data_IF_921083977126
#
_entry.id   IF_921083977126
#
_cell.length_a   1.000
_cell.length_b   1.000
_cell.length_c   1.000
_cell.angle_alpha   90.00
_cell.angle_beta   90.00
_cell.angle_gamma   90.00
#
_symmetry.space_group_name_H-M   'P 1'
#
loop_
_entity.id
_entity.type
_entity.pdbx_description
1 polymer ?
#
# COMPACT_ATOMS: atom_id res chain seq x y z
N UNK A 1 -22.47 -16.95 9.57
CA UNK A 1 -22.17 -16.82 8.23
C UNK A 1 -20.62 -15.98 8.04
N UNK A 2 -20.12 -16.20 6.95
CA UNK A 2 -18.86 -16.03 6.69
C UNK A 2 -18.66 -14.97 5.72
N UNK A 3 -18.56 -13.72 5.95
CA UNK A 3 -18.22 -12.51 5.27
C UNK A 3 -16.85 -12.48 4.03
N UNK A 4 -16.86 -13.53 3.47
CA UNK A 4 -16.01 -13.35 2.38
C UNK A 4 -15.77 -11.65 2.02
N UNK A 5 -14.42 -11.38 2.41
CA UNK A 5 -14.20 -10.24 2.30
C UNK A 5 -13.51 -10.21 0.27
N UNK A 6 -14.08 -9.55 -0.58
CA UNK A 6 -14.03 -9.89 -1.92
C UNK A 6 -13.24 -8.68 -1.88
N UNK A 7 -12.11 -7.99 -1.89
CA UNK A 7 -10.94 -7.45 -2.49
C UNK A 7 -10.53 -7.59 -4.26
N UNK A 8 -11.43 -7.08 -4.65
CA UNK A 8 -11.67 -6.04 -5.58
C UNK A 8 -11.09 -4.65 -5.61
N UNK A 9 -10.26 -4.03 -5.21
CA UNK A 9 -9.38 -3.02 -5.78
C UNK A 9 -9.68 -2.67 -7.12
N UNK A 10 -10.61 -2.34 -8.29
CA UNK A 10 -10.60 -1.88 -9.73
C UNK A 10 -9.32 -1.82 -10.16
N UNK A 11 -8.42 -1.70 -11.02
CA UNK A 11 -7.13 -1.46 -11.35
C UNK A 11 -7.31 0.29 -11.74
N UNK A 12 -8.02 0.96 -11.95
CA UNK A 12 -8.71 1.70 -12.40
C UNK A 12 -8.41 2.97 -10.50
N UNK A 13 -9.54 2.32 -9.66
CA UNK A 13 -9.40 3.17 -8.51
C UNK A 13 -7.63 3.13 -7.96
N UNK A 14 -6.88 2.00 -8.24
CA UNK A 14 -5.71 1.51 -7.99
C UNK A 14 -4.85 3.07 -8.03
N UNK A 15 -5.09 3.11 -9.44
CA UNK A 15 -4.52 3.72 -10.46
C UNK A 15 -4.62 5.37 -10.07
N UNK A 16 -5.97 5.78 -9.80
CA UNK A 16 -6.75 7.10 -9.05
C UNK A 16 -5.86 7.27 -8.11
N UNK A 17 -5.83 6.77 -7.29
CA UNK A 17 -5.05 6.71 -5.55
C UNK A 17 -3.57 7.02 -5.72
N UNK A 18 -2.84 6.45 -6.76
CA UNK A 18 -1.25 6.57 -7.01
C UNK A 18 -1.22 7.93 -7.12
N UNK A 19 -2.58 8.61 -8.88
CA UNK A 19 -2.10 9.98 -8.82
C UNK A 19 -2.70 11.27 -8.27
N UNK A 20 -3.64 10.72 -7.06
CA UNK A 20 -3.80 11.44 -6.17
C UNK A 20 -3.00 11.75 -5.32
N UNK A 21 -2.19 10.78 -4.72
CA UNK A 21 -1.36 10.88 -3.56
C UNK A 21 0.01 12.08 -4.45
N UNK A 22 0.45 11.60 -5.63
CA UNK A 22 1.21 12.36 -6.92
C UNK A 22 0.86 13.56 -6.49
N UNK A 23 -0.07 14.45 -6.44
CA UNK A 23 -0.85 15.75 -6.37
C UNK A 23 -0.56 15.93 -5.34
N UNK A 24 -0.74 15.52 -4.01
CA UNK A 24 -0.92 15.69 -2.56
C UNK A 24 0.73 16.47 -2.97
N UNK A 25 1.87 15.51 -3.47
CA UNK A 25 3.30 15.68 -2.96
C UNK A 25 3.61 16.78 -3.58
N UNK A 26 3.46 16.95 -4.94
CA UNK A 26 3.18 18.23 -5.82
C UNK A 26 2.99 19.24 -5.30
N UNK A 27 1.90 19.22 -4.42
CA UNK A 27 1.22 20.07 -3.70
C UNK A 27 2.27 20.74 -2.48
N UNK A 28 3.02 19.58 -1.96
CA UNK A 28 4.15 20.12 -1.13
C UNK A 28 5.48 20.51 -1.33
N UNK A 29 5.72 20.41 -2.98
CA UNK A 29 6.42 21.13 -3.71
C UNK A 29 7.88 20.47 -3.76
N UNK A 30 7.12 19.08 -4.24
CA UNK A 30 8.03 17.92 -4.65
C UNK A 30 7.76 18.05 -6.42
N UNK A 31 8.64 16.94 -6.93
CA UNK A 31 8.41 16.88 -8.29
C UNK A 31 8.40 15.59 -8.31
N UNK A 32 8.05 14.55 -9.29
CA UNK A 32 7.69 12.76 -8.91
C UNK A 32 6.86 12.80 -10.10
N UNK A 33 6.73 10.96 -10.51
CA UNK A 33 5.86 10.65 -11.59
C UNK A 33 5.25 9.16 -10.47
N UNK A 34 4.09 8.60 -11.69
CA UNK A 34 3.32 7.65 -11.41
C UNK A 34 4.76 6.49 -12.55
N UNK A 35 4.48 5.47 -11.81
CA UNK A 35 5.18 3.81 -12.53
C UNK A 35 3.70 3.73 -13.72
N UNK A 36 2.91 3.82 -13.56
CA UNK A 36 1.91 3.16 -13.87
C UNK A 36 1.84 2.67 -15.47
N UNK A 37 3.09 3.92 -16.51
CA UNK A 37 2.92 3.39 -17.65
C UNK A 37 4.37 2.69 -18.03
N UNK A 38 4.60 1.71 -17.44
CA UNK A 38 5.83 0.96 -17.23
C UNK A 38 5.67 -0.61 -16.96
N UNK A 39 5.66 -1.04 -18.24
CA UNK A 39 4.54 -2.19 -18.26
C UNK A 39 5.75 -3.35 -17.30
N UNK A 40 4.26 -4.32 -16.44
CA UNK A 40 4.97 -5.37 -15.73
C UNK A 40 5.67 -4.65 -14.35
N UNK A 41 5.59 -5.11 -12.74
CA UNK A 41 5.79 -5.22 -11.40
C UNK A 41 7.14 -4.09 -11.39
N UNK A 42 6.84 -3.17 -11.29
CA UNK A 42 7.31 -1.64 -10.65
C UNK A 42 7.86 -2.02 -9.54
N UNK A 43 8.71 -1.48 -8.71
CA UNK A 43 9.30 -2.14 -7.25
C UNK A 43 8.58 -1.03 -6.45
N UNK A 44 7.75 0.21 -7.07
CA UNK A 44 7.03 0.82 -6.58
C UNK A 44 6.08 1.59 -7.44
N UNK A 45 5.13 2.69 -7.06
CA UNK A 45 3.66 3.42 -7.67
C UNK A 45 3.88 3.84 -7.89
N UNK A 46 5.01 5.26 -6.73
CA UNK A 46 4.95 6.66 -6.62
C UNK A 46 6.64 6.62 -6.94
N UNK A 47 7.36 7.59 -7.44
CA UNK A 47 8.62 8.36 -7.08
C UNK A 47 8.62 10.03 -6.80
N UNK A 48 8.80 10.24 -5.97
CA UNK A 48 9.20 11.87 -5.72
C UNK A 48 10.60 12.02 -5.08
N UNK A 49 11.10 13.49 -5.51
CA UNK A 49 12.32 14.28 -5.64
C UNK A 49 11.84 15.46 -4.32
N UNK A 50 12.42 15.90 -3.21
CA UNK A 50 12.64 16.79 -2.65
C UNK A 50 13.83 17.81 -2.95
N UNK A 51 13.79 19.01 -2.08
CA UNK A 51 14.75 20.37 -3.19
C UNK A 51 15.61 19.60 -2.40
N UNK A 52 16.11 18.40 -2.02
CA UNK A 52 17.54 18.22 -1.52
C UNK A 52 18.18 17.31 -2.77
N UNK A 53 17.25 17.32 -3.81
CA UNK A 53 17.62 16.09 -4.85
C UNK A 53 17.14 14.19 -4.60
N UNK A 54 16.90 13.97 -2.85
CA UNK A 54 16.76 12.88 -3.12
C UNK A 54 15.55 12.25 -2.93
N UNK A 55 15.51 11.29 -4.23
CA UNK A 55 14.44 10.82 -4.45
C UNK A 55 13.88 9.59 -3.35
N UNK A 56 12.91 9.43 -3.29
CA UNK A 56 11.95 8.63 -2.71
C UNK A 56 11.04 7.38 -3.72
N UNK A 57 10.42 6.60 -2.70
CA UNK A 57 9.64 5.85 -3.70
C UNK A 57 8.89 5.38 -2.84
N UNK A 58 7.80 4.87 -3.43
CA UNK A 58 6.14 4.79 -2.45
C UNK A 58 5.47 3.85 -3.61
N UNK A 59 4.75 2.85 -2.30
CA UNK A 59 4.19 1.72 -2.76
C UNK A 59 2.25 2.24 -2.15
N UNK A 60 1.62 2.36 -2.85
CA UNK A 60 0.27 2.71 -2.62
C UNK A 60 -0.91 1.37 -2.54
N UNK A 61 -1.51 1.29 -0.88
CA UNK A 61 -2.99 0.81 -0.81
C UNK A 61 -3.75 1.37 -0.78
N UNK A 62 -5.15 1.03 -1.37
CA UNK A 62 -6.18 1.05 -1.12
C UNK A 62 -7.04 0.29 -0.53
N UNK A 63 -7.89 0.30 0.11
CA UNK A 63 -8.43 -0.23 1.10
C UNK A 63 -9.88 0.15 1.18
N UNK A 64 -10.81 -1.04 0.02
CA UNK A 64 -11.85 -0.71 0.81
C UNK A 64 -13.11 -1.16 1.26
N UNK A 65 -12.18 -1.71 3.06
CA UNK A 65 -13.41 -1.32 4.13
C UNK A 65 -13.48 -0.03 4.67
N UNK A 66 -14.53 0.88 4.44
CA UNK A 66 -14.62 1.59 5.10
C UNK A 66 -14.56 2.65 6.25
N UNK A 67 -14.37 1.69 7.11
CA UNK A 67 -14.52 2.36 8.67
C UNK A 67 -13.12 1.37 9.35
N UNK A 68 -11.51 2.12 9.80
CA UNK A 68 -10.62 2.11 10.75
C UNK A 68 -10.14 0.92 11.73
N UNK A 69 -10.69 -0.25 11.29
CA UNK A 69 -10.05 -1.31 12.32
C UNK A 69 -8.82 -1.93 11.83
N UNK A 70 -9.22 -2.31 10.45
CA UNK A 70 -8.22 -3.47 9.75
C UNK A 70 -8.21 -3.00 8.34
N UNK A 71 -6.78 -3.04 7.80
CA UNK A 71 -6.46 -3.17 6.56
C UNK A 71 -5.23 -4.09 6.54
N UNK A 72 -5.87 -4.76 5.24
CA UNK A 72 -5.14 -5.89 4.72
C UNK A 72 -3.88 -5.51 3.74
N UNK A 73 -2.70 -5.84 4.16
CA UNK A 73 -1.53 -5.86 3.53
C UNK A 73 -0.89 -7.51 2.84
N UNK A 74 -1.13 -7.07 1.67
CA UNK A 74 -0.82 -8.66 1.10
C UNK A 74 1.08 -8.80 1.24
N UNK A 75 1.40 -10.03 1.58
CA UNK A 75 2.92 -10.51 1.38
C UNK A 75 2.80 -11.36 0.84
N UNK A 76 2.28 -12.65 0.35
CA UNK A 76 2.24 -13.74 -0.67
C UNK A 76 0.92 -13.56 -1.98
N UNK A 77 0.83 -14.28 -2.53
CA UNK A 77 0.29 -14.79 -3.37
C UNK A 77 -0.12 -16.05 -3.81
N UNK A 78 -0.86 -17.12 -4.14
CA UNK A 78 -0.60 -18.35 -4.91
C UNK A 78 -0.78 -18.36 -5.90
N UNK A 79 -0.07 -18.28 -6.78
CA UNK A 79 -0.07 -18.60 -8.44
C UNK A 79 0.05 -20.42 -9.13
N UNK A 80 -0.86 -20.61 -9.69
CA UNK A 80 -0.79 -22.02 -9.77
C UNK A 80 0.01 -23.21 -8.98
N UNK A 81 -0.69 -22.70 -7.72
CA UNK A 81 -0.19 -23.57 -6.92
C UNK A 81 0.85 -23.32 -6.00
N UNK A 82 1.52 -22.22 -6.53
CA UNK A 82 2.75 -21.62 -5.86
C UNK A 82 2.95 -20.67 -5.11
N UNK A 83 3.32 -20.59 -3.87
CA UNK A 83 3.82 -19.39 -3.52
C UNK A 83 4.31 -18.55 -3.58
N UNK A 84 3.96 -16.96 -4.17
CA UNK A 84 4.70 -16.09 -4.50
C UNK A 84 4.73 -14.86 -3.90
N UNK A 85 6.53 -14.13 -3.12
CA UNK A 85 5.65 -13.08 -2.77
C UNK A 85 4.94 -11.45 -3.58
N UNK A 86 4.30 -11.40 -2.66
CA UNK A 86 3.14 -9.97 -3.28
C UNK A 86 3.68 -8.97 -1.84
N UNK A 87 2.67 -7.45 -2.63
CA UNK A 87 2.43 -6.44 -1.45
C UNK A 87 4.11 -6.02 -0.84
N UNK A 88 3.71 -5.63 1.13
CA UNK A 88 5.01 -5.46 1.61
C UNK A 88 6.17 -6.46 0.98
N UNK A 89 6.21 -8.09 0.86
CA UNK A 89 6.95 -8.82 0.89
C UNK A 89 8.01 -8.71 -0.50
N UNK A 90 7.17 -8.32 -1.55
CA UNK A 90 7.72 -7.83 -2.47
C UNK A 90 8.56 -6.59 -2.99
N UNK A 91 7.85 -5.14 -2.62
CA UNK A 91 7.80 -3.90 -2.70
C UNK A 91 9.00 -3.87 -2.92
N UNK A 92 10.05 -2.88 -3.46
CA UNK A 92 11.06 -2.15 -2.62
C UNK A 92 11.18 -0.83 -2.78
N UNK A 93 10.27 -0.53 -2.85
CA UNK A 93 9.85 1.40 -1.81
C UNK A 93 10.21 1.50 -0.57
N UNK A 94 10.76 2.71 -0.69
CA UNK A 94 11.45 3.35 0.78
C UNK A 94 10.23 3.72 1.10
N UNK A 95 9.19 3.86 0.98
CA UNK A 95 7.71 3.99 2.12
C UNK A 95 6.54 3.04 1.90
N UNK A 96 5.59 2.57 2.17
CA UNK A 96 4.20 2.20 2.23
C UNK A 96 3.27 3.13 2.41
N UNK A 97 2.45 3.14 1.68
CA UNK A 97 1.30 4.45 2.19
C UNK A 97 0.02 3.61 1.85
N UNK A 98 -0.67 4.02 3.21
CA UNK A 98 -2.36 3.25 2.82
C UNK A 98 -3.12 4.66 2.64
N UNK A 99 -4.14 4.38 1.97
CA UNK A 99 -5.15 5.36 2.23
C UNK A 99 -6.36 4.19 2.32
N UNK A 100 -7.57 4.89 2.53
CA UNK A 100 -8.96 4.06 2.72
C UNK A 100 -9.94 4.86 1.11
N UNK A 101 -10.73 4.44 0.66
CA UNK A 101 -11.75 4.20 -0.75
C UNK A 101 -12.14 5.67 -0.45
N UNK A 102 -12.93 6.53 0.37
CA UNK A 102 -13.96 7.23 0.80
C UNK A 102 -12.93 8.16 2.24
N UNK A 103 -11.60 8.32 2.15
CA UNK A 103 -10.78 8.90 3.20
C UNK A 103 -9.98 9.71 1.87
N UNK A 104 -9.91 11.32 2.21
CA UNK A 104 -8.54 11.47 1.12
C UNK A 104 -7.02 11.63 1.72
N UNK A 105 -6.99 11.14 2.86
CA UNK A 105 -6.35 11.35 3.42
C UNK A 105 -5.12 9.99 3.32
N UNK A 106 -3.42 10.09 3.13
CA UNK A 106 -2.92 9.45 2.89
C UNK A 106 -1.78 9.20 4.09
N UNK A 107 -1.82 7.78 4.50
CA UNK A 107 -0.58 7.47 5.61
C UNK A 107 -0.04 6.62 5.32
N UNK A 108 1.81 7.35 5.67
CA UNK A 108 2.90 7.13 4.70
C UNK A 108 3.63 6.53 6.32
N UNK A 109 4.57 5.38 6.08
CA UNK A 109 5.36 4.40 6.83
C UNK A 109 6.79 3.72 6.20
N UNK A 110 7.90 4.23 7.11
CA UNK A 110 8.88 3.52 6.27
C UNK A 110 8.74 1.83 5.92
N UNK A 111 8.70 1.78 4.64
CA UNK A 111 8.69 0.22 4.26
C UNK A 111 9.31 -0.92 5.30
N UNK A 112 10.57 -0.20 5.73
CA UNK A 112 11.66 -1.53 6.71
C UNK A 112 11.10 -1.23 8.08
N UNK A 113 10.27 -0.30 8.72
CA UNK A 113 9.53 -0.13 10.08
C UNK A 113 8.34 -1.06 10.13
N UNK A 114 7.66 -1.08 8.90
CA UNK A 114 6.25 -1.58 8.78
C UNK A 114 7.16 -3.39 8.72
N UNK A 115 8.31 -3.75 8.21
CA UNK A 115 8.20 -5.17 8.24
C UNK A 115 8.78 -5.47 9.23
N UNK A 116 8.97 -4.56 9.85
CA UNK A 116 9.93 -5.06 11.59
C UNK A 116 8.68 -5.30 12.84
N UNK A 117 7.41 -4.81 12.20
CA UNK A 117 6.26 -4.72 13.78
C UNK A 117 5.61 -6.05 13.39
N UNK A 118 5.43 -6.71 14.82
CA UNK A 118 4.56 -8.43 14.92
C UNK A 118 3.20 -7.85 14.47
N UNK A 119 2.54 -8.58 13.51
CA UNK A 119 1.31 -8.50 12.84
C UNK A 119 0.93 -9.96 13.22
N UNK A 120 -0.43 -10.08 13.41
CA UNK A 120 -1.28 -11.73 13.42
C UNK A 120 -1.02 -11.80 11.94
N UNK A 121 -1.11 -13.21 11.82
CA UNK A 121 -1.06 -13.79 10.77
C UNK A 121 -2.72 -14.36 10.08
N UNK A 122 -3.54 -13.17 9.66
CA UNK A 122 -5.40 -13.61 8.86
C UNK A 122 -4.88 -14.26 7.48
N UNK A 123 -5.11 -15.90 7.52
CA UNK A 123 -5.73 -16.68 6.06
C UNK A 123 -6.63 -16.54 5.61
N UNK A 124 -6.80 -16.26 4.37
CA UNK A 124 -7.94 -15.97 3.51
C UNK A 124 -8.29 -17.07 2.68
N UNK A 125 -9.87 -17.85 2.38
CA UNK A 125 -10.23 -18.84 1.64
C UNK A 125 -9.72 -18.67 0.28
N UNK A 126 -9.14 -18.02 -0.53
CA UNK A 126 -9.42 -17.97 -2.05
C UNK A 126 -8.14 -18.45 -2.40
N UNK A 127 -7.16 -19.29 -1.77
CA UNK A 127 -6.05 -20.38 -1.94
C UNK A 127 -4.84 -19.44 -2.47
N UNK A 128 -4.85 -18.20 -1.91
CA UNK A 128 -3.77 -17.41 -1.62
C UNK A 128 -3.13 -16.93 0.04
N UNK A 129 -2.09 -16.44 0.52
CA UNK A 129 -1.68 -16.84 1.26
C UNK A 129 -1.41 -15.73 1.35
N UNK A 130 -2.19 -14.62 1.88
CA UNK A 130 -2.59 -13.13 2.10
C UNK A 130 -2.30 -13.29 3.93
N UNK A 131 -1.90 -11.85 3.98
CA UNK A 131 -1.79 -11.74 5.63
C UNK A 131 -2.45 -10.42 5.94
N UNK A 132 -3.80 -10.56 6.57
CA UNK A 132 -4.48 -9.20 6.85
C UNK A 132 -3.48 -8.95 7.98
N UNK A 133 -3.16 -8.06 7.94
CA UNK A 133 -2.38 -7.47 9.02
C UNK A 133 -3.27 -6.45 10.47
N UNK A 134 -4.37 -6.57 10.13
CA UNK A 134 -5.19 -6.10 11.02
C UNK A 134 -4.73 -4.77 11.75
N UNK A 135 -4.90 -3.65 10.65
CA UNK A 135 -4.40 -1.75 11.33
C UNK A 135 -5.47 -1.70 12.53
N UNK A 136 -4.87 -2.23 13.68
CA UNK A 136 -5.28 -1.35 14.29
C UNK A 136 -5.26 0.19 14.87
N UNK A 137 -5.75 1.16 15.87
CA UNK A 137 -5.08 2.82 16.06
C UNK A 137 -3.80 2.91 16.31
N UNK A 138 -2.97 1.77 16.40
CA UNK A 138 -1.34 1.62 16.63
C UNK A 138 -0.75 2.01 15.72
N UNK A 139 -1.12 1.36 13.98
CA UNK A 139 -0.62 1.64 13.04
C UNK A 139 -0.54 3.15 12.37
N UNK A 140 -1.39 3.78 12.63
CA UNK A 140 -1.87 5.06 12.53
C UNK A 140 -0.79 6.23 12.95
N UNK A 141 -0.52 5.95 14.91
CA UNK A 141 0.67 6.30 15.46
C UNK A 141 1.90 6.28 15.29
N UNK A 142 1.86 5.01 14.43
CA UNK A 142 3.52 4.43 13.28
C UNK A 142 3.50 5.64 12.21
N UNK A 143 3.04 5.98 11.24
CA UNK A 143 2.93 6.69 10.42
C UNK A 143 3.80 7.72 10.69
N UNK A 144 4.71 7.84 9.73
CA UNK A 144 6.12 9.12 9.88
C UNK A 144 5.21 10.14 9.22
N UNK A 145 4.00 10.24 8.14
CA UNK A 145 3.78 11.03 7.99
C UNK A 145 2.02 11.32 7.56
N UNK A 146 1.02 11.86 7.75
CA UNK A 146 0.00 12.20 6.72
C UNK A 146 -0.05 12.88 6.54
N UNK A 147 -0.59 13.04 4.66
CA UNK A 147 -0.76 14.01 3.98
C UNK A 147 -2.46 14.27 3.45
#
# INVERSE_FOLDING_TARGET
>A
MQHSVKFICDLKNSQQKEKAFLIALLGKGLTGETTEHLDNFNAYDVSATGSTGKVSTYEIKCNTSGWTAKTFIELSKVKNGTKQDAGLSATKADYYVFTFQYNPKFYIIRTKKLRELKYEHIYTDTGGYQLGIILTDTLLSLCDAVI
#
